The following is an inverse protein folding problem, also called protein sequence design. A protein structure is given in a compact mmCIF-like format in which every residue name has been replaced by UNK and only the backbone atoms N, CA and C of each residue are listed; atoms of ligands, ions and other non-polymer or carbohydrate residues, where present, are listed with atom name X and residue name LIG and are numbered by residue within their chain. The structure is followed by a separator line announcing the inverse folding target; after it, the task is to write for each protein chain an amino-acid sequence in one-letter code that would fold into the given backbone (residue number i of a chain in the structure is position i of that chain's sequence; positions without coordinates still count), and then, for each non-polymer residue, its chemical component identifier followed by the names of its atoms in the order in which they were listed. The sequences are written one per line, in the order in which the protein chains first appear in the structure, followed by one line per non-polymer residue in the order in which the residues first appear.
data_IF_537551610553
#
_entry.id   IF_537551610553
#
_cell.length_a   1.000
_cell.length_b   1.000
_cell.length_c   1.000
_cell.angle_alpha   90.00
_cell.angle_beta   90.00
_cell.angle_gamma   90.00
#
_symmetry.space_group_name_H-M   'P 1'
#
loop_
_entity.id
_entity.type
_entity.pdbx_description
1 polymer ?
#
# COMPACT_ATOMS: atom_id res chain seq x y z
N UNK A 1 26.13 -4.66 3.27
CA UNK A 1 24.71 -4.28 3.32
C UNK A 1 23.65 -4.84 3.21
N UNK A 2 23.11 -5.49 4.02
CA UNK A 2 21.77 -6.47 3.38
C UNK A 2 20.52 -5.23 3.86
N UNK A 3 19.86 -4.80 2.38
CA UNK A 3 19.10 -4.26 2.37
C UNK A 3 17.93 -4.89 2.33
N UNK A 4 17.03 -4.94 3.95
CA UNK A 4 16.03 -6.00 4.10
C UNK A 4 14.73 -5.97 3.29
N UNK A 5 14.64 -5.57 1.92
CA UNK A 5 13.94 -5.67 1.02
C UNK A 5 12.38 -6.19 1.84
N UNK A 6 11.37 -5.40 2.12
CA UNK A 6 10.27 -6.15 2.65
C UNK A 6 9.38 -5.91 1.35
N UNK A 7 8.26 -6.70 0.91
CA UNK A 7 7.09 -6.70 0.26
C UNK A 7 6.40 -6.93 1.16
N UNK A 8 5.06 -5.81 0.62
CA UNK A 8 3.40 -6.31 0.46
C UNK A 8 2.70 -6.74 -0.63
N UNK A 9 1.76 -7.26 -0.26
CA UNK A 9 0.57 -7.67 -1.05
C UNK A 9 -0.39 -6.64 -1.44
N UNK A 10 -1.50 -6.58 -2.02
CA UNK A 10 -2.24 -5.61 -1.82
C UNK A 10 -3.87 -6.48 -2.25
N UNK A 11 -4.69 -6.40 -1.14
CA UNK A 11 -5.76 -6.87 -0.81
C UNK A 11 -7.16 -6.49 -1.49
N UNK A 12 -7.10 -5.08 -1.70
CA UNK A 12 -8.15 -4.68 -2.46
C UNK A 12 -7.42 -3.26 -3.32
N UNK A 13 -8.26 -3.17 -4.68
CA UNK A 13 -7.75 -2.20 -5.54
C UNK A 13 -8.12 -0.58 -4.65
N UNK A 14 -6.78 0.27 -5.13
CA UNK A 14 -6.86 1.55 -4.69
C UNK A 14 -6.70 2.68 -5.85
N UNK A 15 -7.15 3.37 -5.83
CA UNK A 15 -6.71 4.50 -7.64
C UNK A 15 -6.45 5.99 -6.23
N UNK A 16 -4.72 6.01 -6.78
CA UNK A 16 -4.41 7.04 -6.00
C UNK A 16 -4.94 8.45 -6.79
N UNK A 17 -5.56 9.42 -5.70
CA UNK A 17 -6.54 10.68 -5.62
C UNK A 17 -5.61 12.10 -5.63
N UNK A 18 -4.58 12.07 -5.17
CA UNK A 18 -3.10 12.71 -5.25
C UNK A 18 -1.81 12.29 -5.79
N UNK A 19 -1.29 13.28 -6.29
CA UNK A 19 -0.04 12.76 -7.01
C UNK A 19 1.00 12.06 -5.91
N UNK A 20 1.11 12.46 -4.57
CA UNK A 20 1.78 11.13 -3.31
C UNK A 20 1.06 9.95 -3.30
N UNK A 21 -0.46 9.54 -4.19
CA UNK A 21 -0.32 8.57 -3.36
C UNK A 21 -0.20 7.43 -4.58
N UNK A 22 -0.07 6.01 -4.98
CA UNK A 22 -0.08 5.03 -5.65
C UNK A 22 -1.05 4.39 -6.02
N UNK A 23 -1.44 4.22 -7.23
CA UNK A 23 -2.37 3.60 -7.38
C UNK A 23 -2.00 2.19 -7.30
N UNK A 24 -2.96 1.05 -6.61
CA UNK A 24 -2.70 -0.46 -6.41
C UNK A 24 -3.79 -1.38 -7.03
N UNK A 25 -3.32 -2.22 -7.12
CA UNK A 25 -4.64 -3.58 -7.81
C UNK A 25 -4.59 -4.47 -6.84
N UNK A 26 -5.42 -5.11 -6.19
CA UNK A 26 -5.55 -6.49 -5.28
C UNK A 26 -4.84 -7.58 -6.09
N UNK A 27 -3.99 -7.87 -5.46
CA UNK A 27 -3.43 -8.98 -6.00
C UNK A 27 -1.68 -8.94 -6.26
N UNK A 28 -1.63 -7.46 -6.42
CA UNK A 28 -0.51 -7.07 -7.07
C UNK A 28 0.74 -6.96 -5.95
N UNK A 29 2.17 -7.10 -6.62
CA UNK A 29 3.09 -6.96 -5.32
C UNK A 29 3.69 -5.53 -5.61
N UNK A 30 4.12 -5.08 -3.99
CA UNK A 30 4.87 -4.06 -3.98
C UNK A 30 6.21 -4.22 -2.84
N UNK A 31 7.06 -3.41 -3.07
CA UNK A 31 8.12 -3.12 -2.35
C UNK A 31 7.80 -2.19 -1.44
N UNK A 32 7.62 -2.57 -0.15
CA UNK A 32 7.81 -2.00 1.15
C UNK A 32 8.61 -0.85 1.40
N UNK A 33 8.89 0.12 1.31
CA UNK A 33 10.00 1.15 2.04
C UNK A 33 10.09 2.00 3.38
N UNK A 34 8.74 2.06 3.70
CA UNK A 34 8.55 2.43 5.09
C UNK A 34 7.05 2.47 5.65
N UNK A 35 7.16 1.51 6.70
CA UNK A 35 5.68 0.75 7.24
C UNK A 35 5.51 1.78 8.80
N UNK A 36 6.52 3.27 8.76
CA UNK A 36 6.95 3.51 10.29
C UNK A 36 5.24 4.18 10.81
N UNK A 37 4.45 4.36 9.89
CA UNK A 37 3.26 5.10 9.80
C UNK A 37 2.17 4.45 9.24
N UNK A 38 0.93 5.01 9.85
CA UNK A 38 -0.15 4.70 9.23
C UNK A 38 -0.98 4.69 7.67
N UNK A 39 0.20 5.23 6.81
CA UNK A 39 0.25 5.43 5.21
C UNK A 39 1.69 4.51 4.88
N UNK A 40 1.77 3.45 4.18
CA UNK A 40 2.67 2.97 4.20
C UNK A 40 3.76 3.51 2.82
N UNK A 41 4.53 3.80 2.56
CA UNK A 41 5.39 4.01 1.67
C UNK A 41 5.84 3.27 0.65
N UNK A 42 5.19 2.87 -0.60
CA UNK A 42 5.45 1.46 -1.31
C UNK A 42 6.00 2.07 -2.58
N UNK A 43 6.48 1.10 -3.33
CA UNK A 43 7.21 1.32 -4.90
C UNK A 43 6.47 0.46 -5.73
N UNK A 44 6.21 0.84 -6.62
CA UNK A 44 5.37 -0.56 -8.16
C UNK A 44 6.52 -0.63 -9.11
N UNK A 45 6.55 -1.54 -9.99
CA UNK A 45 7.49 -2.10 -10.35
C UNK A 45 8.12 -0.76 -11.51
N UNK A 46 7.02 0.11 -11.89
CA UNK A 46 7.38 1.17 -12.72
C UNK A 46 8.36 1.97 -11.93
N UNK A 47 8.71 1.85 -10.78
CA UNK A 47 9.71 2.60 -10.02
C UNK A 47 9.04 4.24 -9.50
N UNK A 48 6.98 3.95 -9.74
CA UNK A 48 6.76 4.95 -9.14
C UNK A 48 6.34 4.74 -7.61
N UNK A 49 6.54 5.87 -6.46
CA UNK A 49 6.77 5.59 -4.98
C UNK A 49 5.68 6.38 -4.95
N UNK A 50 4.89 5.72 -4.14
CA UNK A 50 3.47 6.46 -3.47
C UNK A 50 3.29 6.14 -2.41
N UNK A 51 1.93 6.48 -1.21
CA UNK A 51 1.50 6.51 0.14
C UNK A 51 0.31 5.47 -0.17
N UNK A 52 0.29 4.57 0.73
CA UNK A 52 -1.05 3.65 0.24
C UNK A 52 -1.25 3.60 1.94
N UNK A 53 -2.54 3.06 2.17
CA UNK A 53 -3.00 3.47 3.57
C UNK A 53 -2.69 1.38 3.78
N UNK A 54 -2.25 1.15 4.95
CA UNK A 54 -1.80 -0.06 5.52
C UNK A 54 -2.86 -1.21 5.35
N UNK A 55 -4.31 -0.51 5.73
CA UNK A 55 -5.86 -1.50 5.67
C UNK A 55 -5.90 -2.00 4.14
N UNK A 56 -5.26 -1.75 3.20
CA UNK A 56 -5.48 -2.54 2.49
C UNK A 56 -4.12 -2.66 1.04
N UNK A 57 -3.13 -3.41 2.29
CA UNK A 57 -1.98 -4.26 1.82
C UNK A 57 -1.88 -5.05 2.85
N UNK A 58 -1.12 -5.81 3.14
CA UNK A 58 -0.36 -6.85 4.04
C UNK A 58 0.96 -6.96 3.60
N UNK A 59 1.89 -7.09 4.69
CA UNK A 59 3.12 -7.66 4.32
C UNK A 59 3.12 -9.53 3.87
N UNK A 60 4.19 -9.77 2.86
CA UNK A 60 3.99 -10.37 2.44
C UNK A 60 5.46 -11.30 3.43
N UNK A 61 4.59 -11.80 4.33
CA UNK A 61 5.20 -13.18 5.36
C UNK A 61 5.15 -14.27 4.49
N UNK A 62 6.39 -15.01 4.83
CA UNK A 62 6.65 -16.39 4.02
C UNK A 62 5.51 -17.55 4.15
N UNK A 63 4.12 -17.24 4.91
CA UNK A 63 3.67 -18.50 5.52
C UNK A 63 2.25 -18.49 5.33
N UNK A 64 1.72 -17.19 4.36
CA UNK A 64 0.44 -17.24 3.31
C UNK A 64 -0.28 -17.38 2.39
N UNK A 65 0.65 -18.69 1.87
CA UNK A 65 0.39 -19.57 0.21
C UNK A 65 -1.00 -20.13 0.50
N UNK A 66 -2.02 -19.38 0.89
CA UNK A 66 -3.52 -20.42 0.56
C UNK A 66 -4.99 -19.03 0.33
N UNK A 67 -4.69 -17.99 -0.31
CA UNK A 67 -6.06 -17.74 -0.43
C UNK A 67 -6.12 -16.89 -1.50
N UNK A 68 -6.67 -17.74 -2.76
CA UNK A 68 -7.26 -17.65 -4.19
C UNK A 68 -9.30 -17.86 -3.39
N UNK A 69 -9.59 -17.28 -4.33
CA UNK A 69 -11.19 -17.71 -4.61
C UNK A 69 -11.96 -16.28 -4.21
N UNK A 70 -12.50 -15.47 -5.21
CA UNK A 70 -13.94 -14.68 -6.29
C UNK A 70 -14.74 -13.89 -5.06
N UNK A 71 -14.77 -12.53 -5.08
CA UNK A 71 -16.06 -11.67 -5.43
C UNK A 71 -16.14 -10.78 -6.21
N UNK A 72 -17.18 -11.20 -7.32
CA UNK A 72 -17.18 -10.02 -8.16
C UNK A 72 -18.32 -9.10 -7.33
N UNK A 73 -19.22 -8.28 -8.03
CA UNK A 73 -19.99 -6.94 -7.80
C UNK A 73 -19.45 -6.13 -6.97
N UNK A 74 -19.49 -4.84 -7.84
CA UNK A 74 -19.53 -3.53 -7.54
C UNK A 74 -20.23 -3.09 -6.10
N UNK A 75 -18.52 -2.36 -5.18
CA UNK A 75 -19.15 -1.96 -4.17
C UNK A 75 -18.44 -0.92 -3.98
N UNK A 76 -18.98 0.57 -4.01
CA UNK A 76 -18.52 1.88 -4.25
C UNK A 76 -17.44 2.06 -3.37
N UNK A 77 -16.14 2.17 -4.19
CA UNK A 77 -15.01 2.29 -3.36
C UNK A 77 -14.95 2.86 -2.20
N UNK A 78 -14.89 2.39 -1.00
CA UNK A 78 -14.61 2.71 0.25
C UNK A 78 -13.25 3.47 -0.14
N UNK A 79 -13.74 4.98 0.17
CA UNK A 79 -12.38 6.01 -0.07
C UNK A 79 -11.76 5.48 1.12
N UNK A 80 -10.19 5.63 0.75
CA UNK A 80 -9.47 5.28 2.25
C UNK A 80 -9.39 6.91 2.35
N UNK A 81 -9.12 6.46 4.13
CA UNK A 81 -9.04 7.83 4.86
C UNK A 81 -8.08 9.17 4.11
N UNK A 82 -8.46 9.91 4.15
CA UNK A 82 -7.52 11.11 3.71
C UNK A 82 -6.16 10.99 3.83
N UNK A 83 -5.47 11.08 3.05
CA UNK A 83 -3.58 10.69 2.86
C UNK A 83 -3.43 12.31 4.53
N UNK A 84 -3.35 11.68 5.75
CA UNK A 84 -3.19 13.15 6.68
C UNK A 84 -2.00 13.12 6.53
N UNK A 85 -1.71 14.86 6.18
CA UNK A 85 -0.40 15.61 5.75
C UNK A 85 0.33 16.06 7.09
N UNK A 86 -0.42 15.66 8.02
CA UNK A 86 0.37 15.39 9.27
C UNK A 86 1.31 14.49 9.64
N UNK A 87 1.38 13.50 9.50
CA UNK A 87 2.18 12.44 8.89
C UNK A 87 3.32 12.89 8.58
N UNK A 88 3.35 13.62 7.81
CA UNK A 88 4.98 14.05 6.62
C UNK A 88 5.28 15.29 7.59
N UNK A 89 4.54 16.31 8.12
CA UNK A 89 5.47 17.43 8.72
C UNK A 89 5.86 17.63 10.22
N UNK A 90 5.25 16.04 10.99
CA UNK A 90 6.28 16.30 12.34
C UNK A 90 7.48 16.30 11.81
N UNK A 91 8.47 16.41 11.01
CA UNK A 91 10.06 16.74 10.48
C UNK A 91 10.43 17.96 11.06
N UNK A 92 10.18 18.75 11.43
CA UNK A 92 10.29 20.09 11.92
C UNK A 92 10.11 20.74 13.33
N UNK A 93 10.45 20.07 14.12
CA UNK A 93 10.77 20.80 15.39
C UNK A 93 11.88 20.13 16.11
#
# INVERSE_FOLDING_TARGET
MSEDVSYVIVKYDYLAQEDQELTIKKNERLRLIDDSKNWWKVINDANNVGFVPSNYVRRESLVDKAKGTIKGFTKGRPRAPEFDPVSVRNCLL
#
